data_IF_251100868213
#
_entry.id   IF_251100868213
#
_cell.length_a   1.000
_cell.length_b   1.000
_cell.length_c   1.000
_cell.angle_alpha   90.00
_cell.angle_beta   90.00
_cell.angle_gamma   90.00
#
_symmetry.space_group_name_H-M   'P 1'
#
loop_
_entity.id
_entity.type
_entity.pdbx_description
1 polymer ?
#
# COMPACT_ATOMS: atom_id res chain seq x y z
N UNK A 1 -10.59 -19.22 2.57
CA UNK A 1 -11.87 -19.39 2.16
C UNK A 1 -12.69 -18.70 3.06
N UNK A 2 -13.71 -17.79 2.84
CA UNK A 2 -14.76 -17.04 3.41
C UNK A 2 -15.52 -17.15 2.68
N UNK A 3 -16.84 -16.27 3.08
CA UNK A 3 -18.33 -16.89 2.55
C UNK A 3 -18.39 -16.20 1.72
N UNK A 4 -17.63 -15.04 0.66
CA UNK A 4 -17.84 -14.11 -0.05
C UNK A 4 -17.02 -15.16 -1.58
N UNK A 5 -15.77 -15.77 -1.27
CA UNK A 5 -15.02 -16.67 -1.60
C UNK A 5 -15.93 -17.89 -2.24
N UNK A 6 -16.69 -18.79 -1.27
CA UNK A 6 -18.00 -19.68 -1.32
C UNK A 6 -18.43 -19.18 -2.32
N UNK A 7 -19.47 -18.01 -2.20
CA UNK A 7 -20.63 -17.51 -3.11
C UNK A 7 -20.07 -17.69 -4.16
N UNK A 8 -18.76 -16.38 -4.59
CA UNK A 8 -18.54 -16.54 -6.34
C UNK A 8 -17.86 -18.16 -6.27
N UNK A 9 -17.30 -18.97 -5.78
CA UNK A 9 -16.99 -20.27 -6.23
C UNK A 9 -18.36 -20.92 -6.41
N UNK A 10 -19.61 -21.11 -5.64
CA UNK A 10 -20.77 -21.92 -5.98
C UNK A 10 -22.17 -21.50 -7.04
N UNK A 11 -20.99 -20.24 -7.93
CA UNK A 11 -21.48 -19.57 -9.37
C UNK A 11 -23.12 -18.63 -9.01
N UNK A 12 -22.94 -18.32 -8.01
CA UNK A 12 -24.20 -17.63 -7.25
C UNK A 12 -24.32 -15.91 -7.93
N UNK A 13 -22.91 -15.60 -7.74
CA UNK A 13 -22.89 -14.37 -8.16
C UNK A 13 -22.85 -14.04 -9.85
N UNK A 14 -23.47 -12.71 -10.55
CA UNK A 14 -23.74 -12.70 -11.74
C UNK A 14 -24.18 -11.25 -11.92
N UNK A 15 -23.70 -10.60 -12.88
CA UNK A 15 -23.22 -9.24 -12.93
C UNK A 15 -25.34 -9.11 -13.06
N UNK A 16 -25.39 -7.89 -12.36
CA UNK A 16 -27.24 -7.13 -11.82
C UNK A 16 -27.64 -8.05 -10.72
N UNK A 17 -26.97 -8.98 -10.25
CA UNK A 17 -27.85 -10.05 -9.33
C UNK A 17 -28.63 -8.57 -8.38
N UNK A 18 -29.70 -9.15 -8.12
CA UNK A 18 -30.99 -8.39 -7.83
C UNK A 18 -31.30 -8.86 -6.11
N UNK A 19 -31.58 -10.41 -6.15
CA UNK A 19 -32.43 -10.96 -5.25
C UNK A 19 -31.81 -12.26 -4.86
N UNK A 20 -31.48 -13.37 -4.20
CA UNK A 20 -31.15 -14.90 -3.67
C UNK A 20 -32.77 -15.51 -4.07
N UNK A 21 -32.71 -16.83 -4.37
CA UNK A 21 -33.16 -17.78 -5.03
C UNK A 21 -33.10 -18.72 -3.62
N UNK A 22 -33.98 -19.55 -3.26
CA UNK A 22 -34.27 -20.78 -2.55
C UNK A 22 -32.98 -22.08 -3.45
N UNK A 23 -33.02 -22.15 -4.32
CA UNK A 23 -31.80 -22.34 -5.07
C UNK A 23 -30.40 -22.24 -4.66
N UNK A 24 -29.97 -21.19 -4.06
CA UNK A 24 -28.89 -20.53 -4.22
C UNK A 24 -28.36 -21.34 -2.84
N UNK A 25 -29.04 -21.41 -1.69
CA UNK A 25 -28.69 -22.11 -0.30
C UNK A 25 -28.12 -23.42 -0.79
N UNK A 26 -28.95 -24.03 -1.77
CA UNK A 26 -28.37 -25.46 -2.44
C UNK A 26 -27.45 -25.74 -2.93
N UNK A 27 -26.86 -24.68 -3.75
CA UNK A 27 -25.57 -24.12 -4.56
C UNK A 27 -24.79 -24.40 -3.17
N UNK A 28 -24.99 -23.45 -2.79
CA UNK A 28 -23.95 -23.37 -1.40
C UNK A 28 -23.46 -24.66 -0.35
N UNK A 29 -24.42 -25.41 -0.35
CA UNK A 29 -24.34 -27.26 0.16
C UNK A 29 -23.17 -27.43 -0.86
N UNK A 30 -24.02 -28.02 -1.93
CA UNK A 30 -22.99 -28.75 -2.93
C UNK A 30 -21.50 -28.01 -3.42
N UNK A 31 -21.39 -27.05 -3.24
CA UNK A 31 -20.32 -26.82 -3.71
C UNK A 31 -19.13 -26.68 -2.67
N UNK A 32 -19.64 -26.33 -1.09
CA UNK A 32 -19.12 -26.22 0.07
C UNK A 32 -18.81 -27.91 0.68
N UNK A 33 -19.23 -28.78 -0.45
CA UNK A 33 -18.62 -30.26 -0.18
C UNK A 33 -17.42 -30.95 -1.41
N UNK A 34 -17.92 -30.06 -1.92
CA UNK A 34 -16.99 -30.24 -3.29
C UNK A 34 -15.46 -29.31 -2.77
N UNK A 35 -15.61 -28.10 -1.88
CA UNK A 35 -14.42 -27.75 -1.77
C UNK A 35 -14.00 -28.54 -0.05
N UNK A 36 -14.54 -28.87 0.33
CA UNK A 36 -14.61 -29.49 1.91
C UNK A 36 -13.81 -31.22 1.17
N UNK A 37 -14.33 -32.05 -0.29
CA UNK A 37 -13.24 -32.88 -0.21
C UNK A 37 -12.14 -33.12 -0.89
N UNK A 38 -11.78 -31.47 -1.16
CA UNK A 38 -9.97 -31.15 -1.94
C UNK A 38 -9.35 -30.02 -0.70
N UNK A 39 -9.98 -30.01 0.14
CA UNK A 39 -9.53 -29.41 1.73
C UNK A 39 -9.80 -29.78 3.14
N UNK A 40 -9.92 -31.15 3.37
CA UNK A 40 -10.31 -31.24 4.75
C UNK A 40 -10.43 -30.01 5.85
N UNK A 41 -9.28 -28.99 5.77
CA UNK A 41 -9.45 -28.31 6.67
C UNK A 41 -10.22 -27.29 6.71
N UNK A 42 -11.32 -27.35 5.82
CA UNK A 42 -11.97 -26.04 5.49
C UNK A 42 -12.54 -26.14 6.82
N UNK A 43 -13.16 -24.61 7.15
CA UNK A 43 -13.97 -24.48 8.45
C UNK A 43 -15.46 -24.89 7.89
N UNK A 44 -16.11 -25.78 8.76
CA UNK A 44 -17.23 -26.28 8.44
C UNK A 44 -18.35 -25.28 8.70
N UNK A 45 -18.17 -24.33 9.16
CA UNK A 45 -19.06 -23.14 9.51
C UNK A 45 -19.33 -22.29 8.25
N UNK A 46 -18.55 -21.83 6.97
CA UNK A 46 -18.35 -21.46 5.96
C UNK A 46 -19.66 -21.55 5.50
N UNK A 47 -20.65 -22.64 4.81
CA UNK A 47 -21.58 -22.88 4.30
C UNK A 47 -22.74 -22.20 5.10
N UNK A 48 -23.06 -22.97 6.39
CA UNK A 48 -23.45 -22.26 7.11
C UNK A 48 -24.00 -20.71 7.31
N UNK A 49 -22.61 -19.92 7.66
CA UNK A 49 -22.41 -18.62 7.46
C UNK A 49 -23.13 -18.28 6.07
N UNK A 50 -22.88 -18.53 5.05
CA UNK A 50 -22.89 -17.86 4.24
C UNK A 50 -24.45 -18.38 3.74
N UNK A 51 -25.61 -19.71 3.84
CA UNK A 51 -26.61 -20.23 3.99
C UNK A 51 -27.37 -18.82 4.57
N UNK A 52 -26.73 -18.24 6.44
CA UNK A 52 -27.79 -17.40 7.07
C UNK A 52 -27.24 -15.93 6.54
N UNK A 53 -26.26 -15.67 5.99
CA UNK A 53 -26.18 -14.48 5.22
C UNK A 53 -27.12 -14.45 3.74
N UNK A 54 -27.34 -15.58 3.35
CA UNK A 54 -28.28 -15.52 1.71
C UNK A 54 -29.73 -15.22 2.73
N UNK A 55 -30.38 -16.03 3.71
CA UNK A 55 -31.32 -15.71 4.05
C UNK A 55 -31.48 -14.54 5.33
N UNK A 56 -30.60 -14.57 6.03
CA UNK A 56 -31.16 -13.08 7.20
C UNK A 56 -30.62 -11.53 6.49
N UNK A 57 -29.67 -12.09 5.74
CA UNK A 57 -28.86 -10.94 5.49
C UNK A 57 -28.86 -10.34 4.12
N UNK A 58 -29.69 -10.81 3.19
CA UNK A 58 -29.87 -10.63 1.54
C UNK A 58 -29.16 -9.50 1.05
N UNK A 59 -29.91 -8.09 1.71
CA UNK A 59 -29.58 -6.96 1.46
C UNK A 59 -27.84 -6.30 1.60
N UNK A 60 -27.25 -6.71 2.81
CA UNK A 60 -26.17 -6.68 3.11
C UNK A 60 -25.31 -7.28 2.39
N UNK A 61 -25.53 -8.19 1.31
CA UNK A 61 -24.54 -9.34 0.85
C UNK A 61 -25.06 -9.15 -0.83
N UNK A 62 -25.67 -8.57 -0.98
CA UNK A 62 -26.33 -7.99 -2.42
C UNK A 62 -25.56 -6.69 -2.38
N UNK A 63 -25.44 -6.25 -1.12
CA UNK A 63 -24.26 -4.79 -0.89
C UNK A 63 -23.19 -5.28 -1.15
N UNK A 64 -22.37 -6.03 -0.60
CA UNK A 64 -21.14 -6.34 -0.64
C UNK A 64 -20.50 -6.98 -2.18
N UNK A 65 -21.51 -7.57 -2.44
CA UNK A 65 -21.65 -8.12 -3.96
C UNK A 65 -21.34 -7.27 -5.05
N UNK A 66 -22.13 -6.23 -5.17
CA UNK A 66 -21.75 -4.90 -6.11
C UNK A 66 -20.91 -3.63 -5.44
N UNK A 67 -20.44 -3.90 -4.38
CA UNK A 67 -19.36 -3.22 -4.27
C UNK A 67 -17.90 -3.87 -4.63
N UNK A 68 -17.30 -2.91 -5.62
CA UNK A 68 -15.65 -4.06 -6.24
C UNK A 68 -15.13 -3.97 -5.32
N UNK A 69 -14.37 -3.12 -4.37
CA UNK A 69 -13.51 -3.06 -3.42
C UNK A 69 -14.01 -4.42 -2.93
N UNK A 70 -14.86 -4.23 -1.62
CA UNK A 70 -14.91 -5.38 -0.75
C UNK A 70 -15.48 -6.90 -1.55
N UNK A 71 -15.81 -6.48 -2.82
CA UNK A 71 -16.17 -7.76 -3.70
C UNK A 71 -15.12 -8.56 -4.28
N UNK A 72 -14.04 -7.80 -4.72
CA UNK A 72 -12.64 -8.12 -5.52
C UNK A 72 -11.62 -9.31 -3.80
N UNK A 73 -11.73 -7.79 -3.02
CA UNK A 73 -10.98 -8.31 -1.77
C UNK A 73 -11.18 -10.14 -1.26
N UNK A 74 -13.08 -9.62 -0.83
CA UNK A 74 -13.18 -11.08 -0.14
C UNK A 74 -13.25 -12.29 -1.20
N UNK A 75 -13.42 -11.51 -2.67
CA UNK A 75 -13.39 -13.20 -3.50
C UNK A 75 -12.34 -14.00 -3.84
N UNK A 76 -10.94 -12.82 -3.59
CA UNK A 76 -10.23 -13.05 -4.28
C UNK A 76 -9.79 -12.87 -5.73
N UNK A 77 -10.77 -12.19 -6.42
CA UNK A 77 -10.98 -11.64 -7.63
C UNK A 77 -9.96 -10.24 -8.01
N UNK A 78 -9.73 -10.01 -9.12
CA UNK A 78 -10.04 -8.63 -9.49
C UNK A 78 -10.88 -8.37 -10.91
N UNK A 79 -12.07 -8.20 -10.40
CA UNK A 79 -12.75 -7.58 -11.61
C UNK A 79 -12.73 -5.81 -12.21
N UNK A 80 -13.11 -5.96 -13.24
CA UNK A 80 -13.09 -4.30 -13.75
C UNK A 80 -14.15 -3.79 -13.02
N UNK A 81 -14.43 -2.38 -13.17
CA UNK A 81 -15.41 -1.48 -12.83
C UNK A 81 -16.64 -1.65 -13.66
N UNK A 82 -16.15 -2.09 -14.71
CA UNK A 82 -17.77 -2.48 -15.67
C UNK A 82 -18.45 -3.97 -15.32
N UNK A 83 -17.97 -4.33 -14.34
CA UNK A 83 -18.70 -5.46 -13.92
C UNK A 83 -19.78 -5.41 -12.71
N UNK A 84 -19.79 -4.07 -12.28
CA UNK A 84 -20.40 -3.64 -10.79
C UNK A 84 -21.00 -2.38 -11.60
N UNK A 85 -22.41 -2.69 -11.85
CA UNK A 85 -23.30 -1.81 -12.23
C UNK A 85 -23.78 -0.78 -11.00
N UNK A 86 -23.87 0.49 -11.42
CA UNK A 86 -24.21 1.36 -10.53
C UNK A 86 -25.83 1.38 -9.87
N UNK A 87 -26.59 0.87 -11.13
CA UNK A 87 -27.98 1.18 -11.44
C UNK A 87 -28.95 0.33 -10.60
N UNK A 88 -28.47 -0.46 -9.95
CA UNK A 88 -28.65 -1.15 -8.81
C UNK A 88 -28.26 -1.12 -7.34
N UNK A 89 -27.94 0.07 -7.22
CA UNK A 89 -27.72 0.26 -5.95
C UNK A 89 -28.69 -0.07 -4.63
N UNK A 90 -28.31 -1.05 -4.35
CA UNK A 90 -29.08 -1.85 -2.86
C UNK A 90 -28.61 -0.85 -1.52
N UNK A 91 -29.73 -0.06 -1.24
CA UNK A 91 -29.63 1.22 -0.22
C UNK A 91 -29.32 -0.01 1.06
N UNK A 92 -28.32 0.03 1.66
CA UNK A 92 -28.31 -0.37 2.95
C UNK A 92 -27.27 0.52 3.91
N UNK A 93 -28.11 0.68 5.24
CA UNK A 93 -27.14 2.05 5.79
C UNK A 93 -25.31 1.26 6.69
N UNK A 94 -25.10 2.08 6.16
CA UNK A 94 -23.68 1.86 6.50
C UNK A 94 -23.06 1.09 7.89
N UNK A 95 -23.82 1.16 9.18
CA UNK A 95 -23.34 0.46 10.49
C UNK A 95 -24.42 -1.02 10.46
N UNK A 96 -25.30 -1.44 8.81
CA UNK A 96 -25.29 -2.08 8.96
C UNK A 96 -24.44 -3.50 8.15
N UNK A 97 -23.98 -2.59 6.74
CA UNK A 97 -22.93 -3.67 6.23
C UNK A 97 -21.49 -3.88 7.27
N UNK A 98 -21.13 -2.92 8.15
CA UNK A 98 -20.29 -3.09 9.27
C UNK A 98 -20.60 -4.06 10.14
N UNK A 99 -22.02 -3.91 10.79
CA UNK A 99 -22.44 -5.18 11.36
C UNK A 99 -22.16 -6.63 11.04
N UNK A 100 -22.46 -6.61 9.45
CA UNK A 100 -22.24 -7.53 8.58
C UNK A 100 -20.96 -8.00 8.40
N UNK A 101 -19.72 -7.45 8.41
CA UNK A 101 -18.80 -7.83 8.21
C UNK A 101 -18.18 -8.21 9.23
N UNK A 102 -18.81 -7.51 10.48
CA UNK A 102 -17.83 -8.36 11.70
C UNK A 102 -18.09 -9.68 12.04
N UNK A 103 -19.53 -9.57 12.04
CA UNK A 103 -20.34 -10.75 11.93
C UNK A 103 -19.47 -12.26 11.09
N UNK A 104 -19.49 -12.34 9.51
CA UNK A 104 -19.15 -13.14 8.98
C UNK A 104 -17.49 -12.79 8.64
N UNK A 105 -16.82 -12.07 8.38
CA UNK A 105 -15.99 -11.61 7.39
C UNK A 105 -14.64 -10.59 8.51
N UNK A 106 -14.77 -10.24 9.53
CA UNK A 106 -13.71 -9.90 10.18
C UNK A 106 -12.67 -10.70 10.59
N UNK A 107 -13.08 -11.73 11.14
CA UNK A 107 -11.31 -12.60 11.05
C UNK A 107 -10.38 -12.69 10.01
N UNK A 108 -10.94 -12.82 8.38
CA UNK A 108 -10.36 -12.64 7.15
C UNK A 108 -10.07 -11.20 7.07
N UNK A 109 -10.88 -10.14 7.66
CA UNK A 109 -10.34 -8.79 7.52
C UNK A 109 -9.41 -8.58 8.00
N UNK A 110 -8.96 -8.78 9.35
CA UNK A 110 -7.76 -9.05 10.14
C UNK A 110 -6.66 -9.54 10.12
N UNK A 111 -6.80 -10.80 9.13
CA UNK A 111 -5.69 -11.85 8.83
C UNK A 111 -5.36 -10.93 7.44
N UNK A 112 -6.39 -10.67 6.57
CA UNK A 112 -5.36 -9.63 5.76
C UNK A 112 -4.73 -8.08 6.19
N UNK A 113 -5.03 -7.80 6.67
CA UNK A 113 -3.98 -6.59 7.44
C UNK A 113 -3.14 -7.02 8.07
N UNK A 114 -2.77 -7.86 9.23
CA UNK A 114 -1.86 -8.80 9.43
C UNK A 114 -0.81 -9.11 8.40
N UNK A 115 -1.22 -10.03 7.26
CA UNK A 115 -0.32 -10.40 6.32
C UNK A 115 0.22 -9.57 6.13
N UNK A 116 -0.58 -8.43 5.07
CA UNK A 116 0.10 -6.98 4.86
C UNK A 116 1.10 -6.34 5.33
N UNK A 117 0.32 -5.85 6.44
CA UNK A 117 1.49 -4.99 7.28
C UNK A 117 2.89 -5.74 7.67
N UNK A 118 2.53 -7.49 7.39
CA UNK A 118 3.83 -7.83 7.99
C UNK A 118 4.79 -7.82 7.00
N UNK A 119 4.10 -7.98 5.70
CA UNK A 119 4.66 -8.05 4.11
C UNK A 119 5.23 -7.10 3.76
N UNK A 120 4.57 -5.77 4.79
CA UNK A 120 5.07 -4.31 3.87
C UNK A 120 4.66 -3.65 3.23
N UNK A 121 3.05 -4.64 2.59
CA UNK A 121 2.35 -4.11 1.56
C UNK A 121 1.40 -3.40 1.95
N UNK A 122 2.10 -1.93 2.05
CA UNK A 122 1.00 -0.53 2.63
C UNK A 122 -0.04 -0.51 1.54
N UNK A 123 0.31 -0.23 0.34
CA UNK A 123 0.01 0.22 -0.45
C UNK A 123 -1.37 -0.68 -0.82
N UNK A 124 -1.40 -2.10 -0.73
CA UNK A 124 -2.62 -3.08 -0.97
C UNK A 124 -3.87 -2.52 0.22
N UNK A 125 -2.94 -2.33 1.62
CA UNK A 125 -4.17 -2.22 2.43
C UNK A 125 -4.77 -1.02 2.38
N UNK A 126 -3.71 0.55 1.95
CA UNK A 126 -4.44 1.80 1.74
C UNK A 126 -5.69 1.95 0.74
N UNK A 127 -4.87 0.77 -0.86
CA UNK A 127 -6.28 0.40 -1.42
C UNK A 127 -7.61 0.05 -1.13
N UNK A 128 -7.36 -0.81 -0.19
CA UNK A 128 -8.57 -0.92 0.54
C UNK A 128 -9.07 -0.38 1.63
N UNK A 129 -8.49 0.92 2.17
CA UNK A 129 -9.23 1.34 3.08
C UNK A 129 -10.32 2.73 1.87
N UNK A 130 -10.02 2.37 0.53
CA UNK A 130 -11.09 3.14 -0.13
C UNK A 130 -12.65 2.83 0.23
N UNK A 131 -13.03 1.57 0.84
CA UNK A 131 -13.79 1.10 1.39
C UNK A 131 -13.93 0.84 3.22
N UNK A 132 -13.29 2.00 4.09
CA UNK A 132 -13.49 2.13 5.43
C UNK A 132 -14.51 2.62 5.78
N UNK A 133 -15.34 3.22 5.17
CA UNK A 133 -16.80 3.53 5.76
C UNK A 133 -17.70 2.26 6.01
N UNK A 134 -17.26 1.70 5.15
CA UNK A 134 -17.68 -0.13 5.72
C UNK A 134 -17.18 -0.95 6.78
N UNK A 135 -15.77 -0.54 6.82
CA UNK A 135 -15.42 -1.73 8.23
C UNK A 135 -15.68 -1.38 9.31
N UNK A 136 -15.61 -2.81 10.09
CA UNK A 136 -15.98 -2.80 11.37
C UNK A 136 -15.06 -1.83 12.55
N UNK A 137 -15.16 -1.24 13.00
CA UNK A 137 -14.56 -0.38 14.11
C UNK A 137 -13.22 -1.36 14.90
N UNK A 138 -13.41 -1.84 15.45
CA UNK A 138 -12.37 -2.88 16.19
C UNK A 138 -11.85 -3.20 14.88
N UNK A 139 -11.84 -3.56 13.66
CA UNK A 139 -11.02 -4.04 12.61
C UNK A 139 -10.00 -3.04 12.44
N UNK A 140 -10.89 -1.67 12.06
CA UNK A 140 -10.03 -0.48 12.07
C UNK A 140 -8.96 -0.15 12.94
N UNK A 141 -9.60 0.05 14.06
CA UNK A 141 -8.35 -0.01 15.64
C UNK A 141 -7.53 -0.79 15.45
N UNK A 142 -7.67 -2.12 15.22
CA UNK A 142 -6.39 -3.10 15.73
C UNK A 142 -5.77 -2.73 14.41
N UNK A 143 -6.12 -2.39 13.19
CA UNK A 143 -5.08 -1.74 12.28
C UNK A 143 -4.51 -0.58 12.93
N UNK A 144 -5.10 0.23 13.42
CA UNK A 144 -4.11 1.26 13.89
C UNK A 144 -3.14 1.02 14.82
N UNK A 145 -3.49 0.54 15.47
CA UNK A 145 -2.94 -0.44 16.73
C UNK A 145 -1.34 -0.62 15.89
N UNK A 146 -2.31 -1.64 15.60
CA UNK A 146 -0.53 -2.38 14.71
C UNK A 146 0.55 -1.24 14.09
N UNK A 147 -0.47 -0.12 12.91
CA UNK A 147 0.55 0.57 12.84
C UNK A 147 1.16 1.88 13.40
N UNK A 148 0.82 1.86 14.86
CA UNK A 148 1.03 2.40 15.93
C UNK A 148 2.59 1.78 16.59
N UNK A 149 2.46 0.50 16.86
CA UNK A 149 3.66 -0.35 17.13
C UNK A 149 4.64 -0.63 16.48
N UNK A 150 4.61 -0.62 14.89
CA UNK A 150 5.69 -0.18 13.86
C UNK A 150 6.13 1.13 13.71
N UNK A 151 5.46 2.01 14.29
CA UNK A 151 6.37 3.36 14.51
C UNK A 151 6.80 3.16 16.17
N UNK A 152 6.20 2.52 16.79
CA UNK A 152 7.33 2.24 18.30
C UNK A 152 8.40 1.11 17.52
N UNK A 153 8.47 0.08 16.91
CA UNK A 153 9.46 -0.87 16.62
C UNK A 153 9.92 0.08 15.63
N UNK A 154 10.13 0.96 15.51
CA UNK A 154 11.20 2.17 14.43
C UNK A 154 12.05 2.81 15.73
N UNK A 155 11.48 3.76 16.35
CA UNK A 155 11.88 4.43 17.86
C UNK A 155 12.77 3.47 18.22
N UNK A 156 12.42 2.31 19.19
CA UNK A 156 13.39 1.28 20.07
C UNK A 156 14.17 0.81 19.23
N UNK A 157 14.71 0.71 17.81
CA UNK A 157 15.14 0.55 16.93
C UNK A 157 16.44 1.06 17.26
N UNK A 158 16.17 2.44 16.82
CA UNK A 158 17.01 3.39 16.92
C UNK A 158 17.68 3.54 18.75
N UNK A 159 16.87 3.57 19.55
CA UNK A 159 17.53 3.56 20.71
C UNK A 159 18.68 2.09 20.97
N UNK A 160 18.15 0.82 20.81
CA UNK A 160 18.70 -0.05 20.75
C UNK A 160 20.22 -0.32 20.11
N UNK A 161 20.26 -0.22 19.02
CA UNK A 161 20.90 -0.44 17.98
C UNK A 161 21.21 0.96 16.85
N UNK A 162 22.07 2.77 17.63
CA UNK A 162 21.72 3.57 17.11
C UNK A 162 22.75 3.16 15.42
N UNK A 163 23.52 2.24 15.37
CA UNK A 163 24.39 2.07 14.45
C UNK A 163 23.74 1.46 13.09
N UNK A 164 22.56 1.05 13.70
CA UNK A 164 21.72 -0.19 12.93
C UNK A 164 22.84 -1.42 11.96
N UNK A 165 23.64 -1.54 12.60
CA UNK A 165 25.11 -2.32 12.34
C UNK A 165 24.72 -3.87 11.91
N UNK A 166 23.32 -4.05 12.38
CA UNK A 166 22.26 -5.05 11.99
C UNK A 166 20.91 -5.29 12.35
N UNK A 167 20.11 -5.21 11.25
CA UNK A 167 18.94 -5.45 10.88
C UNK A 167 18.17 -3.93 10.85
N UNK A 168 19.18 -3.23 9.69
CA UNK A 168 18.83 -2.52 9.30
C UNK A 168 17.51 -2.81 8.47
N UNK A 169 17.50 -3.94 7.76
CA UNK A 169 16.13 -4.47 6.57
C UNK A 169 15.32 -4.31 7.48
N UNK A 170 14.74 -4.76 8.33
CA UNK A 170 13.92 -4.64 9.20
C UNK A 170 12.95 -3.25 9.28
N UNK A 171 13.58 -2.18 9.13
CA UNK A 171 12.70 -1.12 9.74
C UNK A 171 13.27 0.08 7.83
N UNK A 172 13.44 -0.72 6.63
CA UNK A 172 13.34 -0.27 5.47
C UNK A 172 12.00 0.21 4.92
N UNK A 173 11.06 -0.10 5.57
CA UNK A 173 9.49 0.05 5.22
C UNK A 173 9.47 1.90 5.46
N UNK A 174 10.63 2.41 6.65
CA UNK A 174 10.31 3.86 6.34
C UNK A 174 11.16 4.46 5.42
N UNK A 175 11.40 4.08 4.15
CA UNK A 175 12.13 4.04 3.33
C UNK A 175 10.61 4.91 1.95
N UNK A 176 9.69 3.91 2.80
CA UNK A 176 8.05 3.74 1.30
C UNK A 176 7.42 4.92 2.26
N UNK A 177 6.93 5.43 0.48
CA UNK A 177 6.02 6.69 0.89
C UNK A 177 4.77 5.72 1.19
N UNK A 178 4.33 4.94 0.95
CA UNK A 178 2.93 3.84 1.11
C UNK A 178 2.80 4.03 2.44
N UNK A 179 3.89 3.94 2.95
CA UNK A 179 4.04 3.10 4.66
C UNK A 179 3.11 4.57 5.52
N UNK A 180 3.70 5.88 5.15
CA UNK A 180 3.50 7.10 5.86
C UNK A 180 1.79 7.44 5.30
N UNK A 181 1.64 7.38 4.43
CA UNK A 181 -0.05 7.43 3.55
C UNK A 181 -0.93 6.59 4.44
N UNK A 182 -0.63 5.44 4.71
CA UNK A 182 -1.15 4.65 5.41
C UNK A 182 -1.46 4.94 6.79
N UNK A 183 -0.19 5.47 7.14
CA UNK A 183 -0.66 6.09 8.77
C UNK A 183 -0.88 7.38 8.80
N UNK A 184 -1.06 8.01 8.00
CA UNK A 184 -1.91 9.41 7.55
C UNK A 184 -3.57 8.98 8.04
N UNK A 185 -4.36 7.38 7.77
CA UNK A 185 -5.60 7.40 7.52
C UNK A 185 -5.49 7.15 9.20
N UNK A 186 -4.42 6.97 9.99
CA UNK A 186 -4.82 6.48 11.61
C UNK A 186 -3.83 7.49 12.52
N UNK A 187 -4.07 8.90 11.88
CA UNK A 187 -3.22 10.35 13.04
C UNK A 187 -3.57 10.27 14.06
N UNK A 188 -2.75 10.37 15.05
CA UNK A 188 -3.20 10.82 16.18
C UNK A 188 -2.01 11.59 17.09
N UNK A 189 -2.12 12.38 18.19
CA UNK A 189 -1.51 13.29 18.59
C UNK A 189 0.34 12.55 19.18
N UNK A 190 -0.18 10.76 19.39
CA UNK A 190 0.84 9.83 19.52
C UNK A 190 1.40 9.09 18.60
N UNK A 191 0.91 9.51 17.12
CA UNK A 191 1.42 9.22 15.89
C UNK A 191 2.35 10.48 15.80
N UNK A 192 2.06 11.47 15.71
CA UNK A 192 2.54 12.79 15.51
C UNK A 192 4.00 12.97 16.13
N UNK A 193 3.81 12.30 17.60
CA UNK A 193 5.18 12.02 18.39
C UNK A 193 6.06 11.39 17.97
N UNK A 194 5.74 9.77 17.57
CA UNK A 194 6.51 9.22 17.31
C UNK A 194 7.32 9.26 15.65
N UNK A 195 6.56 10.00 14.76
CA UNK A 195 6.99 10.35 13.60
C UNK A 195 7.80 11.55 13.93
N UNK A 196 7.89 12.05 14.84
CA UNK A 196 8.83 13.55 14.98
C UNK A 196 10.21 12.88 15.89
N UNK A 197 9.79 11.66 16.73
CA UNK A 197 10.93 11.26 17.11
C UNK A 197 11.82 10.57 16.08
N UNK A 198 11.40 9.56 15.45
CA UNK A 198 12.06 8.97 13.86
C UNK A 198 12.86 10.03 13.50
N UNK A 199 12.18 11.27 13.19
CA UNK A 199 13.01 12.09 12.34
C UNK A 199 13.74 12.41 12.99
N UNK A 200 13.47 13.25 14.33
CA UNK A 200 14.69 13.91 15.53
C UNK A 200 16.09 13.12 15.34
N UNK A 201 15.67 11.06 15.29
CA UNK A 201 16.65 10.46 15.71
C UNK A 201 17.70 10.22 14.35
N UNK A 202 17.01 10.02 13.59
CA UNK A 202 17.35 10.00 12.15
C UNK A 202 18.45 11.43 11.38
N UNK A 203 17.93 12.40 11.93
CA UNK A 203 18.59 14.15 10.96
C UNK A 203 19.44 14.29 12.56
N UNK A 204 19.40 13.58 13.38
CA UNK A 204 20.30 14.16 14.82
C UNK A 204 21.86 13.25 14.88
N UNK A 205 22.43 13.34 15.90
CA UNK A 205 23.93 12.32 15.78
C UNK A 205 24.05 11.09 16.42
N UNK A 206 22.40 10.71 16.70
CA UNK A 206 22.27 9.77 17.34
C UNK A 206 22.25 8.46 16.29
N UNK A 207 22.04 8.04 15.16
CA UNK A 207 22.28 7.61 13.87
C UNK A 207 23.76 7.63 13.36
N UNK A 208 24.48 6.68 13.15
CA UNK A 208 25.51 6.71 12.33
C UNK A 208 25.62 7.54 11.35
N UNK A 209 26.75 8.17 10.38
CA UNK A 209 26.90 9.01 9.50
C UNK A 209 26.40 8.33 8.44
N UNK A 210 26.71 6.99 8.02
CA UNK A 210 26.62 5.64 7.16
C UNK A 210 25.03 5.53 7.17
N UNK A 211 24.81 5.38 7.70
CA UNK A 211 23.28 4.76 7.98
C UNK A 211 22.50 5.96 7.82
N UNK A 212 22.38 7.28 8.14
CA UNK A 212 22.05 8.71 7.91
C UNK A 212 21.85 8.88 6.65
N UNK A 213 23.34 8.82 5.86
CA UNK A 213 23.38 9.13 4.16
C UNK A 213 22.71 8.15 3.57
N UNK A 214 22.15 6.83 3.52
CA UNK A 214 20.90 5.77 3.33
C UNK A 214 19.99 5.93 3.46
N UNK A 215 19.72 6.32 4.85
CA UNK A 215 17.82 6.72 5.10
C UNK A 215 17.00 7.78 4.98
N UNK A 216 17.98 9.00 5.20
CA UNK A 216 17.46 10.14 5.78
C UNK A 216 16.68 10.49 4.73
N UNK A 217 17.19 10.74 3.72
CA UNK A 217 16.90 11.32 2.14
C UNK A 217 15.57 10.75 2.05
N UNK A 218 15.52 9.02 1.40
CA UNK A 218 14.22 8.61 1.18
C UNK A 218 13.70 8.53 2.15
N UNK A 219 13.58 8.75 3.46
CA UNK A 219 12.63 8.27 4.54
C UNK A 219 12.50 9.93 4.74
N UNK A 220 12.59 10.75 4.97
CA UNK A 220 12.34 12.38 4.59
C UNK A 220 11.08 12.44 3.30
N UNK A 221 11.91 12.15 2.23
CA UNK A 221 10.97 12.38 1.13
C UNK A 221 9.81 11.85 0.92
N UNK A 222 9.70 10.51 1.78
CA UNK A 222 8.21 9.69 1.86
C UNK A 222 7.52 10.33 3.12
N UNK A 223 8.28 10.89 4.32
CA UNK A 223 7.50 11.11 4.84
C UNK A 223 6.69 12.41 4.75
N UNK A 224 6.66 13.12 4.21
CA UNK A 224 6.23 14.34 3.28
C UNK A 224 4.51 14.00 3.44
N UNK A 225 4.11 12.55 2.99
CA UNK A 225 3.22 12.12 2.45
C UNK A 225 2.26 11.52 3.93
N UNK A 226 2.89 11.75 4.81
CA UNK A 226 1.92 11.81 6.28
C UNK A 226 1.22 12.82 6.77
N UNK A 227 0.15 13.35 7.55
CA UNK A 227 -0.77 14.51 7.35
C UNK A 227 -0.81 14.46 8.86
N UNK A 228 -0.10 15.01 9.45
CA UNK A 228 0.10 15.24 10.98
C UNK A 228 -1.11 15.91 11.34
N UNK A 229 -1.66 15.85 12.54
CA UNK A 229 -2.45 16.81 13.07
C UNK A 229 -1.95 18.28 13.80
N UNK A 230 -0.32 17.97 13.96
CA UNK A 230 0.21 19.00 14.49
C UNK A 230 0.92 19.28 13.20
N UNK A 231 0.81 21.24 12.64
CA UNK A 231 0.82 21.51 11.60
C UNK A 231 2.67 21.96 11.84
N UNK A 232 3.11 21.76 13.10
CA UNK A 232 4.29 22.32 12.96
C UNK A 232 5.46 21.55 12.41
N UNK A 233 5.37 20.30 12.72
CA UNK A 233 5.19 18.97 12.04
C UNK A 233 5.88 18.62 10.72
N UNK A 234 4.51 18.87 9.82
CA UNK A 234 4.63 19.09 8.98
C UNK A 234 5.69 20.20 8.09
N UNK A 235 5.56 21.39 8.30
CA UNK A 235 6.31 22.28 7.77
C UNK A 235 7.65 22.04 8.38
N UNK A 236 8.04 21.52 9.22
CA UNK A 236 9.40 21.37 9.68
C UNK A 236 10.03 19.50 8.30
N UNK A 237 9.14 18.55 8.79
CA UNK A 237 9.78 17.57 7.32
C UNK A 237 9.48 18.41 6.02
N UNK A 238 8.26 19.03 5.67
CA UNK A 238 8.54 19.85 4.26
C UNK A 238 9.91 20.64 4.40
N UNK A 239 10.38 21.59 4.90
CA UNK A 239 11.08 22.39 4.70
C UNK A 239 12.56 21.24 4.59
N UNK A 240 12.78 20.59 5.36
CA UNK A 240 13.94 19.72 4.94
C UNK A 240 13.94 18.85 3.67
N UNK A 241 12.83 18.74 3.50
CA UNK A 241 12.70 18.09 2.05
C UNK A 241 12.91 18.88 1.13
N UNK A 242 12.62 20.47 1.16
CA UNK A 242 12.87 21.91 0.60
C UNK A 242 14.46 21.65 0.34
N UNK A 243 15.19 21.38 1.50
CA UNK A 243 16.63 22.07 1.68
C UNK A 243 17.89 20.63 1.21
N UNK A 244 16.51 19.04 1.25
CA UNK A 244 17.56 18.36 0.31
C UNK A 244 17.34 18.60 -1.14
N UNK A 245 16.42 18.81 -1.64
CA UNK A 245 15.76 19.18 -3.32
C UNK A 245 16.72 19.88 -4.04
N UNK A 246 16.96 21.09 -2.85
CA UNK A 246 17.75 22.17 -3.46
C UNK A 246 18.96 22.32 -3.38
N UNK A 247 19.89 21.22 -2.07
CA UNK A 247 21.24 20.82 -2.56
C UNK A 247 21.43 20.02 -3.67
N UNK A 248 20.81 19.25 -3.89
CA UNK A 248 20.46 18.16 -4.89
C UNK A 248 20.62 18.92 -6.54
N UNK A 249 19.75 20.02 -6.50
CA UNK A 249 19.17 21.02 -7.63
C UNK A 249 21.00 21.84 -7.91
N UNK A 250 21.38 21.88 -6.90
CA UNK A 250 22.90 23.10 -6.68
C UNK A 250 23.86 21.57 -7.08
N UNK A 251 23.74 20.37 -6.92
CA UNK A 251 24.55 19.59 -7.12
C UNK A 251 24.88 18.78 -8.70
N UNK A 252 23.44 19.00 -8.96
CA UNK A 252 23.43 18.66 -10.85
C UNK A 252 23.74 19.84 -11.69
N UNK A 253 23.74 21.50 -10.70
CA UNK A 253 23.87 22.41 -11.87
C UNK A 253 25.40 22.87 -11.29
N UNK A 254 25.86 22.44 -10.73
CA UNK A 254 27.09 22.22 -10.40
C UNK A 254 28.38 21.11 -10.52
N UNK A 255 27.60 20.22 -10.98
CA UNK A 255 27.89 19.28 -12.15
C UNK A 255 28.58 19.71 -13.54
N UNK A 256 28.50 20.36 -13.84
CA UNK A 256 28.56 21.10 -15.40
C UNK A 256 29.84 21.61 -14.85
N UNK A 257 30.97 20.71 -15.11
CA UNK A 257 32.06 21.11 -15.12
C UNK A 257 32.49 20.60 -16.41
N UNK A 258 32.69 21.40 -17.46
CA UNK A 258 33.64 21.44 -18.47
C UNK A 258 34.04 20.14 -19.47
N UNK A 259 32.69 19.18 -19.70
CA UNK A 259 33.17 18.33 -20.56
C UNK A 259 32.82 18.83 -21.63
N UNK A 260 34.17 18.93 -22.30
CA UNK A 260 34.50 18.81 -23.46
C UNK A 260 33.06 18.69 -24.72
N UNK A 261 32.74 19.76 -25.23
CA UNK A 261 30.79 19.06 -25.82
C UNK A 261 31.14 18.23 -26.66
N UNK A 262 30.32 17.25 -27.36
CA UNK A 262 29.90 16.25 -28.42
C UNK A 262 30.34 17.05 -29.25
N UNK A 263 29.84 18.59 -29.96
CA UNK A 263 30.40 19.44 -30.91
C UNK A 263 31.72 19.45 -31.39
N UNK A 264 32.37 19.98 -29.94
CA UNK A 264 33.91 20.00 -30.00
C UNK A 264 34.74 18.58 -30.31
N UNK A 265 34.18 17.33 -29.84
CA UNK A 265 35.13 16.21 -30.09
C UNK A 265 34.73 16.57 -31.96
N UNK A 266 33.47 16.43 -32.61
CA UNK A 266 33.08 16.44 -33.93
C UNK A 266 34.04 17.36 -34.77
N UNK A 267 34.09 18.68 -34.35
CA UNK A 267 34.65 19.27 -34.90
C UNK A 267 36.29 18.96 -35.11
N UNK A 268 37.03 18.63 -33.96
CA UNK A 268 38.49 17.62 -33.81
C UNK A 268 38.73 16.47 -34.78
N UNK A 269 37.58 16.21 -35.04
CA UNK A 269 37.70 14.77 -36.06
C UNK A 269 37.74 15.44 -37.57
N UNK A 270 36.76 16.70 -37.60
CA UNK A 270 36.19 17.15 -38.86
C UNK A 270 38.14 17.78 -39.17
N UNK A 271 38.61 18.28 -38.35
CA UNK A 271 39.65 18.98 -38.68
C UNK A 271 40.76 18.31 -39.38
N UNK A 272 41.22 17.33 -37.91
CA UNK A 272 42.00 15.62 -38.74
C UNK A 272 41.70 14.92 -39.97
N UNK A 273 40.45 14.65 -40.48
CA UNK A 273 40.35 14.22 -41.62
C UNK A 273 40.55 15.09 -42.98
N UNK A 274 40.53 16.83 -42.50
CA UNK A 274 40.85 17.89 -43.83
C UNK A 274 42.67 17.95 -43.29
N UNK A 275 43.31 17.71 -42.46
CA UNK A 275 44.59 17.04 -42.19
C UNK A 275 45.35 16.35 -43.26
N UNK A 276 44.45 14.93 -43.21
CA UNK A 276 44.75 14.13 -43.82
C UNK A 276 44.92 14.20 -45.29
N UNK A 277 43.75 14.86 -45.81
CA UNK A 277 43.14 14.61 -47.28
C UNK A 277 43.93 15.96 -47.34
N UNK A 278 44.30 16.96 -46.94
CA UNK A 278 45.60 17.80 -47.08
C UNK A 278 47.08 17.03 -47.71
N UNK A 279 47.21 16.47 -46.85
CA UNK A 279 49.01 15.52 -46.94
C UNK A 279 48.31 14.57 -48.11
N UNK A 280 47.35 13.83 -48.10
CA UNK A 280 47.28 13.03 -49.44
C UNK A 280 47.46 13.49 -50.37
N UNK A 281 46.64 15.31 -50.94
CA UNK A 281 47.16 15.80 -51.88
C UNK A 281 48.31 16.49 -52.27
N UNK A 282 48.79 16.47 -51.35
CA UNK A 282 50.82 17.27 -51.29
C UNK A 282 51.44 16.00 -51.30
N UNK A 283 51.70 14.92 -51.27
CA UNK A 283 51.53 13.23 -51.57
C UNK A 283 51.56 12.45 -53.12
N UNK A 284 50.59 13.50 -53.78
CA UNK A 284 50.31 13.17 -55.32
C UNK A 284 50.50 14.29 -56.28
N UNK A 285 51.56 15.17 -56.01
CA UNK A 285 52.27 16.10 -56.36
C UNK A 285 53.31 16.00 -57.11
#
# INVERSE_FOLDING_TARGET
MNIIELFENAGIYRENLSAFSIEDSEKVRKQFEIERSQNPVLDPEIAANLITAINEFPKELLFISNNRILYNFFSGKNYSRNRFISDYAVSVPEENIKAFIDKFLAKDLDKFFEQNLAQNKFDVVDDFLNAKEYLPQNSLDNLGQKLTEKLDFVVNKFDQNPSLSSGAEAIEFIKYRTFYTLVSNFRSEENDKKIRAIYSKMSGSIVSAVVRNEFLEPMVSSMVNYKPIDYELSNTIRSHKDRIDAAKDREYSSGSSSGMSTWSIIAIIIVVIRLILLMARLGRA
#
